data_IF_083491172298
#
_entry.id   IF_083491172298
#
_cell.length_a   1.000
_cell.length_b   1.000
_cell.length_c   1.000
_cell.angle_alpha   90.00
_cell.angle_beta   90.00
_cell.angle_gamma   90.00
#
_symmetry.space_group_name_H-M   'P 1'
#
loop_
_entity.id
_entity.type
_entity.pdbx_description
1 polymer ?
#
# COMPACT_ATOMS: atom_id res chain seq x y z
N UNK A 1 -5.26 -7.92 8.87
CA UNK A 1 -6.19 -8.36 8.17
C UNK A 1 -5.56 -8.87 6.76
N UNK A 2 -5.72 -10.40 6.39
CA UNK A 2 -5.39 -10.86 5.06
C UNK A 2 -7.05 -10.27 4.49
N UNK A 3 -6.72 -10.61 2.81
CA UNK A 3 -8.36 -10.33 2.52
C UNK A 3 -8.98 -11.80 2.68
N UNK A 4 -8.87 -12.77 2.61
CA UNK A 4 -9.77 -13.90 2.97
C UNK A 4 -10.28 -13.92 4.49
N UNK A 5 -9.45 -13.57 5.58
CA UNK A 5 -10.02 -13.17 6.42
C UNK A 5 -11.13 -12.00 6.99
N UNK A 6 -11.24 -10.78 5.65
CA UNK A 6 -11.88 -9.77 6.06
C UNK A 6 -13.12 -10.63 4.98
N UNK A 7 -13.17 -11.20 4.16
CA UNK A 7 -14.30 -12.17 3.78
C UNK A 7 -15.00 -12.85 4.58
N UNK A 8 -14.31 -13.74 5.08
CA UNK A 8 -14.92 -14.95 6.16
C UNK A 8 -15.47 -13.92 7.51
N UNK A 9 -14.96 -13.17 7.70
CA UNK A 9 -15.62 -12.26 8.71
C UNK A 9 -17.15 -11.57 8.27
N UNK A 10 -17.48 -12.03 6.91
CA UNK A 10 -18.65 -11.75 6.35
C UNK A 10 -18.22 -9.96 5.66
N UNK A 11 -17.30 -9.11 6.10
CA UNK A 11 -16.95 -7.99 5.59
C UNK A 11 -16.60 -8.00 3.65
N UNK A 12 -16.91 -6.49 3.67
CA UNK A 12 -16.64 -6.60 1.79
C UNK A 12 -15.14 -5.58 1.74
N UNK A 13 -14.49 -6.74 1.31
CA UNK A 13 -12.88 -5.84 1.04
C UNK A 13 -12.48 -5.56 -0.19
N UNK A 14 -12.05 -3.91 -0.33
CA UNK A 14 -11.32 -3.33 -1.64
C UNK A 14 -9.77 -3.19 -1.52
N UNK A 15 -9.56 -5.19 -2.19
CA UNK A 15 -8.34 -5.40 -1.68
C UNK A 15 -7.13 -4.60 -2.99
N UNK A 16 -6.12 -4.37 -3.34
CA UNK A 16 -5.24 -4.16 -4.61
C UNK A 16 -3.63 -4.27 -3.83
N UNK A 17 -3.45 -5.32 -4.70
CA UNK A 17 -1.78 -5.50 -5.38
C UNK A 17 -1.26 -5.36 -6.00
N UNK A 18 -0.02 -4.24 -5.67
CA UNK A 18 1.01 -4.25 -6.58
C UNK A 18 2.32 -4.32 -6.77
N UNK A 19 2.64 -4.43 -7.90
CA UNK A 19 4.28 -4.83 -7.96
C UNK A 19 5.31 -4.01 -8.14
N UNK A 20 6.10 -4.27 -7.60
CA UNK A 20 7.26 -3.05 -6.64
C UNK A 20 7.91 -2.61 -8.14
N UNK A 21 7.50 -3.04 -9.22
CA UNK A 21 8.34 -2.44 -10.42
C UNK A 21 7.75 -1.49 -10.86
N UNK A 22 6.14 -0.95 -10.05
CA UNK A 22 5.94 0.32 -9.71
C UNK A 22 6.34 1.14 -8.87
N UNK A 23 6.82 0.92 -8.27
CA UNK A 23 7.88 1.60 -7.01
C UNK A 23 8.92 2.49 -7.46
N UNK A 24 9.18 3.90 -7.47
CA UNK A 24 10.71 4.40 -8.47
C UNK A 24 11.41 3.85 -7.86
N UNK A 25 11.92 4.10 -6.29
CA UNK A 25 13.40 3.55 -6.12
C UNK A 25 13.73 2.09 -6.16
N UNK A 26 13.00 1.41 -6.09
CA UNK A 26 12.98 0.20 -6.67
C UNK A 26 13.51 -0.20 -8.40
N UNK A 27 12.64 0.66 -9.02
CA UNK A 27 13.15 0.76 -10.75
C UNK A 27 14.97 1.60 -10.08
N UNK A 28 14.89 2.41 -9.88
CA UNK A 28 16.05 2.92 -9.21
C UNK A 28 17.66 2.02 -9.10
N UNK A 29 16.57 1.29 -7.97
CA UNK A 29 18.02 0.01 -7.39
C UNK A 29 18.02 -1.38 -8.32
N UNK A 30 17.24 -1.55 -9.35
CA UNK A 30 17.45 -2.33 -10.32
C UNK A 30 16.47 -3.55 -9.49
N UNK A 31 15.98 -3.72 -7.98
CA UNK A 31 15.39 -4.68 -7.80
C UNK A 31 13.56 -3.91 -7.38
N UNK A 32 13.23 -4.98 -8.21
CA UNK A 32 12.01 -4.88 -8.57
C UNK A 32 10.78 -6.44 -8.24
N UNK A 33 11.38 -7.20 -7.49
CA UNK A 33 11.25 -8.34 -7.18
C UNK A 33 10.50 -7.96 -5.82
N UNK A 34 8.81 -8.44 -6.12
CA UNK A 34 7.98 -7.97 -4.94
C UNK A 34 6.71 -7.71 -5.20
N UNK A 35 5.72 -7.63 -4.45
CA UNK A 35 4.43 -6.73 -4.21
C UNK A 35 3.96 -6.24 -3.03
N UNK A 36 3.30 -5.45 -2.42
CA UNK A 36 2.70 -4.99 -1.52
C UNK A 36 1.12 -5.19 -1.86
N UNK A 37 0.53 -5.67 -0.95
CA UNK A 37 -0.71 -5.73 -1.13
C UNK A 37 -1.84 -4.80 0.05
N UNK A 38 -2.32 -4.21 -0.28
CA UNK A 38 -3.21 -3.74 0.72
C UNK A 38 -4.62 -3.85 0.76
N UNK A 39 -5.09 -4.51 2.15
CA UNK A 39 -6.45 -4.59 2.35
C UNK A 39 -7.27 -3.36 3.09
N UNK A 40 -8.25 -3.09 2.53
CA UNK A 40 -9.36 -2.18 2.97
C UNK A 40 -10.61 -2.16 2.89
N UNK A 41 -11.19 -1.67 4.20
CA UNK A 41 -13.16 -1.93 4.27
C UNK A 41 -13.40 -1.33 3.37
N UNK A 42 -14.46 -1.64 2.57
CA UNK A 42 -14.60 -1.11 0.94
C UNK A 42 -15.73 0.02 1.64
N UNK A 43 -16.65 0.57 2.90
CA UNK A 43 -17.46 0.89 2.96
C UNK A 43 -16.68 2.25 3.37
N UNK A 44 -15.99 2.36 4.92
CA UNK A 44 -15.54 2.73 5.52
C UNK A 44 -14.37 3.18 5.16
N UNK A 45 -13.55 2.51 4.06
CA UNK A 45 -12.08 3.36 3.44
C UNK A 45 -10.69 2.93 4.68
N UNK A 46 -11.36 2.60 5.37
CA UNK A 46 -10.33 1.81 7.05
C UNK A 46 -9.33 0.51 6.00
N UNK A 47 -8.15 1.06 6.53
CA UNK A 47 -7.06 -0.06 6.37
C UNK A 47 -6.78 -1.17 7.34
N UNK A 48 -6.93 -1.82 6.72
CA UNK A 48 -7.65 -3.65 7.58
C UNK A 48 -6.23 -4.70 7.71
N UNK A 49 -5.15 -4.10 7.25
CA UNK A 49 -4.27 -5.02 6.53
C UNK A 49 -3.40 -4.00 5.20
N UNK A 50 -1.45 -4.05 5.79
CA UNK A 50 -0.65 -4.19 4.65
C UNK A 50 -0.17 -5.51 4.61
N UNK A 51 0.29 -6.55 3.45
CA UNK A 51 1.43 -7.63 3.18
C UNK A 51 1.92 -7.09 2.24
N UNK A 52 3.59 -7.66 2.34
CA UNK A 52 4.70 -7.35 1.41
C UNK A 52 5.57 -8.10 1.62
N UNK A 53 5.89 -8.66 0.52
CA UNK A 53 7.15 -9.72 0.15
C UNK A 53 7.92 -8.35 -0.67
N UNK A 54 9.21 -7.78 -0.65
CA UNK A 54 9.89 -7.29 -1.14
C UNK A 54 11.32 -6.88 -0.62
N UNK A 55 12.30 -6.09 -1.27
CA UNK A 55 13.36 -5.87 -0.55
C UNK A 55 12.73 -4.41 1.05
N UNK A 56 13.94 -4.88 1.75
CA UNK A 56 13.16 -3.90 3.04
C UNK A 56 12.40 -4.07 3.16
N UNK A 57 11.38 -5.28 3.47
CA UNK A 57 9.76 -4.98 3.93
C UNK A 57 9.50 -4.88 4.89
N UNK A 58 10.85 -5.38 5.59
CA UNK A 58 10.61 -5.68 7.23
C UNK A 58 10.79 -4.28 8.00
N UNK A 59 11.68 -3.10 6.95
CA UNK A 59 11.51 -1.75 7.93
C UNK A 59 10.20 -0.71 7.05
N UNK A 60 10.11 -1.08 5.95
CA UNK A 60 8.90 -0.48 5.48
C UNK A 60 7.58 -0.71 6.19
N UNK A 61 7.37 -2.31 6.56
CA UNK A 61 5.97 -2.47 7.69
C UNK A 61 6.22 -1.91 8.96
N UNK A 62 7.11 -1.11 9.19
CA UNK A 62 6.63 -0.40 10.26
C UNK A 62 6.07 0.80 10.38
N UNK A 63 5.77 1.35 9.66
CA UNK A 63 4.84 2.32 9.01
C UNK A 63 3.52 1.89 8.83
N UNK A 64 3.61 0.70 8.05
CA UNK A 64 1.92 -0.18 8.42
C UNK A 64 1.52 -0.15 9.81
N UNK A 65 2.57 -0.29 10.50
CA UNK A 65 1.74 -0.47 12.23
C UNK A 65 1.24 0.80 12.61
N UNK A 66 1.74 1.85 12.35
CA UNK A 66 1.16 3.36 12.71
C UNK A 66 -0.13 3.55 11.97
N UNK A 67 -0.32 3.03 10.95
CA UNK A 67 -1.30 3.02 9.90
C UNK A 67 -2.58 2.30 10.74
N UNK A 68 -2.16 0.97 10.86
CA UNK A 68 -2.96 -0.23 11.55
C UNK A 68 -4.01 0.42 12.82
N UNK A 69 -2.83 1.09 13.61
CA UNK A 69 -3.22 1.01 14.85
C UNK A 69 -3.68 2.43 14.93
N UNK A 70 -3.77 3.42 14.28
CA UNK A 70 -3.91 4.91 14.13
C UNK A 70 -5.50 4.84 13.80
N UNK A 71 -6.00 3.57 12.54
CA UNK A 71 -7.33 3.24 11.99
C UNK A 71 -7.43 4.23 11.28
N UNK A 72 -5.89 4.77 10.06
CA UNK A 72 -6.30 5.10 9.14
C UNK A 72 -6.72 4.89 8.17
N UNK A 73 -7.65 5.66 7.55
CA UNK A 73 -8.21 5.66 5.51
C UNK A 73 -6.92 5.48 4.87
N UNK A 74 -7.91 4.99 3.52
CA UNK A 74 -6.60 4.96 2.36
C UNK A 74 -6.36 6.69 2.18
N UNK A 75 -7.26 7.49 2.17
CA UNK A 75 -7.25 8.89 2.21
C UNK A 75 -6.47 9.98 2.94
N UNK A 76 -6.39 9.19 4.35
CA UNK A 76 -5.26 9.68 4.92
C UNK A 76 -3.85 9.17 4.76
N UNK A 77 -3.87 8.24 4.08
CA UNK A 77 -2.25 7.79 3.55
C UNK A 77 -1.51 8.69 2.24
N UNK A 78 -2.75 8.63 1.30
CA UNK A 78 -3.01 8.99 0.11
C UNK A 78 -2.10 10.66 0.21
N UNK A 79 -2.70 11.14 1.04
CA UNK A 79 -2.75 12.82 2.09
C UNK A 79 -1.20 13.07 2.26
N UNK A 80 -0.40 11.68 2.54
CA UNK A 80 0.82 12.04 3.31
C UNK A 80 1.97 12.99 2.17
N UNK A 81 2.50 12.93 2.67
CA UNK A 81 4.10 13.60 1.53
C UNK A 81 5.34 12.38 1.74
N UNK A 82 5.63 10.74 1.20
CA UNK A 82 6.93 10.01 1.80
C UNK A 82 7.70 11.00 1.26
N UNK A 83 8.83 10.76 1.54
CA UNK A 83 10.54 11.09 0.83
C UNK A 83 10.18 10.38 -0.57
N UNK A 84 10.90 11.24 -1.53
CA UNK A 84 10.46 10.56 -2.74
C UNK A 84 12.32 10.60 -3.07
N UNK A 85 12.68 9.29 -3.60
CA UNK A 85 12.20 8.64 -4.11
C UNK A 85 12.87 7.62 -2.95
N UNK A 86 11.94 6.87 -2.16
CA UNK A 86 12.47 5.87 -1.38
C UNK A 86 11.07 4.39 -1.57
N UNK A 87 11.48 3.38 -0.62
CA UNK A 87 10.98 2.07 -1.03
C UNK A 87 9.77 2.10 -0.09
N UNK A 88 9.56 3.01 0.74
CA UNK A 88 8.62 3.26 1.60
C UNK A 88 7.25 4.11 1.35
N UNK A 89 7.62 4.68 -0.39
CA UNK A 89 6.66 5.09 -1.39
C UNK A 89 5.73 4.03 -1.51
N UNK A 90 6.46 2.98 -1.30
CA UNK A 90 5.03 1.48 -2.25
C UNK A 90 4.33 1.97 -1.33
N UNK A 91 4.16 2.07 0.12
CA UNK A 91 2.74 2.20 0.94
C UNK A 91 1.79 3.33 0.47
N UNK A 92 2.43 4.37 -0.01
CA UNK A 92 1.64 5.58 -0.21
C UNK A 92 0.85 4.88 -1.95
N UNK A 93 1.96 4.33 -2.72
CA UNK A 93 1.82 3.80 -4.28
C UNK A 93 0.24 2.88 -4.25
N UNK A 94 0.29 2.08 -3.12
CA UNK A 94 -0.83 1.10 -3.01
C UNK A 94 -1.77 1.47 -2.73
N UNK A 95 -2.03 2.72 -1.99
CA UNK A 95 -3.26 3.65 -1.42
C UNK A 95 -4.03 4.00 -2.47
N UNK A 96 -3.25 4.91 -4.04
CA UNK A 96 -3.22 5.04 -5.04
C UNK A 96 -4.10 4.32 -6.08
N UNK A 97 -3.41 3.03 -5.84
CA UNK A 97 -4.12 2.29 -6.74
C UNK A 97 -5.39 1.76 -6.41
N UNK A 98 -6.13 1.94 -5.38
CA UNK A 98 -7.20 2.18 -5.40
C UNK A 98 -8.22 2.95 -5.64
N UNK A 99 -7.93 4.41 -5.94
CA UNK A 99 -8.80 5.44 -6.46
C UNK A 99 -8.51 5.97 -7.75
N UNK A 100 -7.27 5.16 -8.26
CA UNK A 100 -6.60 5.77 -9.62
C UNK A 100 -5.66 4.30 -10.44
N UNK A 101 -5.81 4.45 -11.68
CA UNK A 101 -5.05 3.61 -12.59
C UNK A 101 -3.02 4.28 -12.09
N UNK A 102 -2.54 3.36 -11.51
CA UNK A 102 -1.02 3.92 -10.99
C UNK A 102 -0.57 4.14 -13.02
N UNK A 103 -0.58 3.87 -13.93
CA UNK A 103 -0.22 4.32 -15.23
C UNK A 103 -0.22 5.68 -15.79
N UNK A 104 -1.16 6.34 -14.81
CA UNK A 104 -1.25 8.02 -14.94
C UNK A 104 -0.81 8.70 -14.20
N UNK A 105 0.09 8.15 -13.05
CA UNK A 105 0.69 8.72 -11.86
C UNK A 105 2.04 10.04 -12.65
N UNK A 106 1.72 10.72 -12.04
CA UNK A 106 3.24 11.35 -11.82
C UNK A 106 4.05 11.46 -11.24
N UNK A 107 5.38 11.38 -11.32
CA UNK A 107 6.09 11.25 -10.50
C UNK A 107 6.18 10.85 -8.77
N UNK A 108 5.27 12.14 -8.32
CA UNK A 108 5.69 12.85 -6.52
C UNK A 108 3.95 12.80 -6.34
N UNK A 109 2.75 12.68 -6.83
CA UNK A 109 1.55 12.51 -6.56
C UNK A 109 1.46 11.31 -5.25
#
# INVERSE_FOLDING_TARGET
MTDAEVIESGGRCNCKTIDFSKVPKAGAIKDTRGAIKMVINAESRKILGIHMVAPEAADIINQGIYILKGGMTVDDVIDSLPVFPTLSESIKIAALSLTTDIANLSCCV
#
